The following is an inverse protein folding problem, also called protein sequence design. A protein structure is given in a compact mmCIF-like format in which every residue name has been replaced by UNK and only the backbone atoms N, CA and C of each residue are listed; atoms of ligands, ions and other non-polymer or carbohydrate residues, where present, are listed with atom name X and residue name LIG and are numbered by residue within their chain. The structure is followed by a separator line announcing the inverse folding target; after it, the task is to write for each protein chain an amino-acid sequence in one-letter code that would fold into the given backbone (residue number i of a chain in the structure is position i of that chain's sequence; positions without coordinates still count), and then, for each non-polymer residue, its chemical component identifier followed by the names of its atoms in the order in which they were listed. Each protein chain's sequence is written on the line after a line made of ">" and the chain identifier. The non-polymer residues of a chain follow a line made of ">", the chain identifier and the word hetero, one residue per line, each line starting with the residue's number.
data_IF_282914770943
#
_entry.id   IF_282914770943
#
_cell.length_a   1.000
_cell.length_b   1.000
_cell.length_c   1.000
_cell.angle_alpha   90.00
_cell.angle_beta   90.00
_cell.angle_gamma   90.00
#
_symmetry.space_group_name_H-M   'P 1'
#
loop_
_entity.id
_entity.type
_entity.pdbx_description
1 polymer ?
#
# COMPACT_ATOMS: atom_id res chain seq x y z
N UNK A 1 -23.96 -7.41 78.96
CA UNK A 1 -24.97 -7.93 78.96
C UNK A 1 -26.36 -7.23 78.22
N UNK A 2 -26.35 -6.81 76.90
CA UNK A 2 -28.03 -7.01 76.10
C UNK A 2 -27.86 -7.16 74.68
N UNK A 3 -28.69 -8.14 74.56
CA UNK A 3 -28.57 -8.62 72.81
C UNK A 3 -30.06 -8.24 72.73
N UNK A 4 -30.36 -7.70 71.71
CA UNK A 4 -31.73 -7.92 70.47
C UNK A 4 -32.10 -6.07 69.70
N UNK A 5 -32.16 -6.71 68.67
CA UNK A 5 -32.64 -7.04 67.46
C UNK A 5 -33.33 -6.28 66.86
N UNK A 6 -33.17 -5.53 65.44
CA UNK A 6 -34.09 -5.06 64.81
C UNK A 6 -34.30 -6.03 63.23
N UNK A 7 -34.90 -6.49 63.31
CA UNK A 7 -35.47 -6.60 61.83
C UNK A 7 -36.10 -5.98 60.89
N UNK A 8 -35.15 -6.19 59.45
CA UNK A 8 -35.87 -4.81 58.44
C UNK A 8 -35.85 -5.20 57.08
N UNK A 9 -36.91 -6.38 56.52
CA UNK A 9 -37.07 -6.45 55.38
C UNK A 9 -35.69 -6.12 53.58
N UNK A 10 -36.18 -7.67 53.39
CA UNK A 10 -35.76 -7.63 51.94
C UNK A 10 -36.09 -6.81 51.34
N UNK A 11 -35.13 -6.12 49.50
CA UNK A 11 -35.31 -5.85 48.67
C UNK A 11 -34.19 -6.91 47.74
N UNK A 12 -35.36 -7.68 47.18
CA UNK A 12 -34.04 -8.84 46.17
C UNK A 12 -34.03 -7.96 44.70
N UNK A 13 -32.61 -8.08 44.16
CA UNK A 13 -32.32 -7.31 43.09
C UNK A 13 -32.19 -8.94 42.23
N UNK A 14 -33.14 -9.77 41.81
CA UNK A 14 -33.21 -10.22 40.34
C UNK A 14 -31.93 -9.66 39.47
N UNK A 15 -31.08 -10.25 38.78
CA UNK A 15 -30.89 -10.58 37.50
C UNK A 15 -30.72 -9.27 36.62
N UNK A 16 -29.70 -9.09 36.39
CA UNK A 16 -29.48 -8.68 34.71
C UNK A 16 -28.43 -8.54 33.82
N UNK A 17 -27.77 -9.86 34.08
CA UNK A 17 -26.62 -10.27 33.34
C UNK A 17 -26.40 -10.43 32.22
N UNK A 18 -27.17 -10.05 31.10
CA UNK A 18 -27.32 -10.63 30.05
C UNK A 18 -26.27 -10.11 29.14
N UNK A 19 -25.40 -10.43 28.49
CA UNK A 19 -25.14 -10.09 26.94
C UNK A 19 -24.64 -9.18 26.30
N UNK A 20 -23.22 -9.09 26.49
CA UNK A 20 -22.47 -8.52 25.65
C UNK A 20 -21.08 -8.91 25.26
N UNK A 21 -21.25 -9.94 24.89
CA UNK A 21 -20.02 -10.93 24.65
C UNK A 21 -19.71 -11.50 22.93
N UNK A 22 -20.87 -11.51 22.12
CA UNK A 22 -20.42 -11.77 21.03
C UNK A 22 -20.14 -10.99 20.14
N UNK A 23 -19.76 -9.29 19.87
CA UNK A 23 -19.36 -8.48 19.14
C UNK A 23 -17.91 -8.04 18.27
N UNK A 24 -17.12 -9.37 19.47
CA UNK A 24 -15.25 -9.08 18.70
C UNK A 24 -15.06 -10.38 17.92
N UNK A 25 -16.26 -11.34 17.69
CA UNK A 25 -15.60 -12.45 16.96
C UNK A 25 -15.56 -12.11 14.89
N UNK A 26 -15.72 -10.84 14.74
CA UNK A 26 -15.92 -10.79 13.55
C UNK A 26 -14.66 -9.63 12.86
N UNK A 27 -14.30 -9.16 13.86
CA UNK A 27 -12.76 -8.29 12.80
C UNK A 27 -12.08 -9.55 12.04
N UNK A 28 -12.29 -9.33 11.04
CA UNK A 28 -10.99 -10.01 9.95
C UNK A 28 -9.88 -9.96 10.71
N UNK A 29 -9.33 -10.63 11.03
CA UNK A 29 -7.61 -10.56 11.43
C UNK A 29 -7.10 -10.17 10.42
N UNK A 30 -6.67 -8.55 11.01
CA UNK A 30 -5.95 -7.80 10.37
C UNK A 30 -4.43 -8.48 10.17
N UNK A 31 -4.88 -9.12 8.43
CA UNK A 31 -3.66 -10.35 8.22
C UNK A 31 -2.56 -9.69 8.12
N UNK A 32 -2.15 -10.13 9.35
CA UNK A 32 -0.23 -10.01 9.80
C UNK A 32 0.78 -10.48 8.68
N UNK A 33 1.15 -9.40 7.98
CA UNK A 33 2.12 -10.51 7.07
C UNK A 33 2.58 -11.81 7.75
N UNK A 34 2.88 -12.84 6.65
CA UNK A 34 3.12 -13.98 7.17
C UNK A 34 4.96 -13.45 7.30
N UNK A 35 5.58 -14.34 8.38
CA UNK A 35 6.75 -14.03 8.61
C UNK A 35 7.37 -14.91 7.53
N UNK A 36 6.80 -16.12 7.01
CA UNK A 36 7.49 -16.67 6.26
C UNK A 36 7.06 -16.79 4.62
N UNK A 37 6.33 -15.62 4.23
CA UNK A 37 5.89 -15.71 3.14
C UNK A 37 6.93 -15.28 2.31
N UNK A 38 7.11 -16.23 1.25
CA UNK A 38 7.75 -15.94 -0.20
C UNK A 38 7.21 -15.46 -1.45
N UNK A 39 7.84 -14.25 -1.96
CA UNK A 39 6.73 -13.28 -2.87
C UNK A 39 6.87 -14.09 -3.89
N UNK A 40 5.78 -13.82 -4.37
CA UNK A 40 5.04 -14.81 -5.54
C UNK A 40 5.51 -13.69 -7.22
N UNK A 41 5.93 -13.91 -7.49
CA UNK A 41 6.50 -12.80 -8.90
C UNK A 41 5.61 -13.74 -9.99
N UNK A 42 5.40 -12.56 -11.07
CA UNK A 42 4.32 -13.38 -12.02
C UNK A 42 4.58 -11.85 -13.66
N UNK A 43 4.82 -12.57 -14.44
CA UNK A 43 5.07 -11.71 -16.03
C UNK A 43 3.84 -12.33 -16.41
N UNK A 44 3.00 -11.53 -17.08
CA UNK A 44 1.54 -12.09 -18.14
C UNK A 44 1.16 -11.34 -19.31
N UNK A 45 1.32 -11.47 -20.43
CA UNK A 45 1.18 -10.66 -21.64
C UNK A 45 -0.42 -10.33 -21.38
N UNK A 46 -0.92 -9.01 -21.88
CA UNK A 46 -1.66 -8.24 -21.73
C UNK A 46 -2.49 -8.54 -23.35
N UNK A 47 -1.73 -7.40 -24.42
CA UNK A 47 -1.70 -7.42 -25.66
C UNK A 47 -0.90 -6.57 -26.52
N UNK A 48 -0.52 -6.84 -27.30
CA UNK A 48 0.54 -6.67 -28.21
C UNK A 48 1.89 -6.28 -27.92
N UNK A 49 2.25 -5.08 -27.25
CA UNK A 49 3.69 -4.96 -26.67
C UNK A 49 3.64 -4.73 -25.54
N UNK A 50 2.45 -5.16 -24.74
CA UNK A 50 2.20 -4.87 -22.87
C UNK A 50 1.85 -5.87 -22.54
N UNK A 51 2.85 -5.72 -21.04
CA UNK A 51 2.73 -6.62 -20.61
C UNK A 51 2.38 -6.05 -18.93
N UNK A 52 1.79 -7.13 -18.23
CA UNK A 52 1.61 -7.06 -16.35
C UNK A 52 2.98 -7.71 -15.72
N UNK A 53 3.39 -7.06 -15.19
CA UNK A 53 4.11 -8.17 -13.81
C UNK A 53 3.84 -7.62 -12.38
N UNK A 54 3.90 -8.56 -11.52
CA UNK A 54 3.31 -8.34 -10.41
C UNK A 54 3.92 -9.25 -9.23
N UNK A 55 3.54 -9.10 -8.00
CA UNK A 55 4.28 -9.26 -6.92
C UNK A 55 3.31 -9.24 -5.79
N UNK A 56 2.73 -10.40 -5.22
CA UNK A 56 1.87 -10.62 -4.82
C UNK A 56 0.65 -10.21 -4.66
N UNK A 57 -0.25 -9.07 -4.05
CA UNK A 57 -1.20 -8.31 -4.64
C UNK A 57 -0.95 -7.18 -5.06
N UNK A 58 0.50 -6.43 -5.36
CA UNK A 58 0.46 -5.32 -6.13
C UNK A 58 0.94 -5.60 -7.89
N UNK A 59 1.05 -4.87 -8.87
CA UNK A 59 1.31 -4.84 -9.96
C UNK A 59 2.13 -3.70 -10.61
N UNK A 60 2.62 -3.96 -11.88
CA UNK A 60 3.07 -3.03 -12.62
C UNK A 60 2.61 -3.69 -13.98
N UNK A 61 2.91 -2.50 -15.08
CA UNK A 61 2.39 -2.57 -16.34
C UNK A 61 4.05 -1.92 -16.69
N UNK A 62 4.42 -2.77 -18.03
CA UNK A 62 5.45 -2.68 -19.33
C UNK A 62 5.28 -2.67 -19.97
N UNK A 63 5.77 -1.68 -21.44
CA UNK A 63 5.74 -2.15 -22.63
C UNK A 63 7.58 -1.78 -23.11
N UNK A 64 7.49 -3.14 -24.28
CA UNK A 64 8.31 -3.74 -25.09
C UNK A 64 8.14 -3.01 -26.37
N UNK A 65 9.45 -2.42 -26.59
CA UNK A 65 9.94 -1.87 -27.59
C UNK A 65 11.11 -2.02 -28.29
N UNK A 66 11.41 -2.01 -29.81
CA UNK A 66 12.83 -2.33 -30.42
C UNK A 66 14.01 -1.04 -29.71
N UNK A 67 12.97 -0.35 -29.07
CA UNK A 67 14.03 0.56 -28.57
C UNK A 67 14.62 0.92 -27.14
N UNK A 68 13.77 -0.73 -26.65
CA UNK A 68 13.92 -0.29 -25.17
C UNK A 68 12.45 -0.56 -24.29
N UNK A 69 12.52 -0.75 -22.50
CA UNK A 69 11.34 -0.78 -22.29
C UNK A 69 10.77 -0.14 -21.72
N UNK A 70 9.64 0.32 -21.85
CA UNK A 70 8.86 1.56 -20.84
C UNK A 70 8.36 1.03 -19.47
N UNK A 71 8.98 0.99 -18.41
CA UNK A 71 8.29 0.47 -16.91
C UNK A 71 7.27 1.50 -16.17
N UNK A 72 6.14 1.59 -16.26
CA UNK A 72 5.84 1.47 -14.93
C UNK A 72 5.82 1.48 -13.55
N UNK A 73 5.84 2.24 -12.46
CA UNK A 73 5.98 1.70 -10.92
C UNK A 73 6.66 0.64 -10.44
N UNK A 74 7.85 0.80 -10.34
CA UNK A 74 9.26 -0.46 -10.31
C UNK A 74 8.10 -1.29 -8.71
N UNK A 75 7.46 -0.49 -7.96
CA UNK A 75 6.98 -1.26 -6.51
C UNK A 75 7.76 -1.79 -5.52
N UNK A 76 8.92 -2.20 -5.57
CA UNK A 76 10.08 -2.20 -4.81
C UNK A 76 11.42 -2.70 -5.30
N UNK A 77 12.40 -2.22 -4.80
CA UNK A 77 13.94 -2.67 -5.11
C UNK A 77 13.66 -4.40 -5.32
N UNK A 78 13.13 -5.14 -4.79
CA UNK A 78 13.71 -6.38 -4.65
C UNK A 78 12.92 -6.80 -5.75
N UNK A 79 11.68 -6.54 -6.06
CA UNK A 79 11.08 -6.99 -7.40
C UNK A 79 11.49 -5.74 -8.83
N UNK A 80 11.98 -5.07 -8.87
CA UNK A 80 12.76 -3.82 -9.90
C UNK A 80 13.82 -4.72 -10.31
N UNK A 81 14.47 -5.54 -9.22
CA UNK A 81 16.02 -6.32 -9.52
C UNK A 81 15.63 -7.90 -10.23
N UNK A 82 14.32 -8.25 -10.06
CA UNK A 82 13.84 -9.45 -10.59
C UNK A 82 13.03 -9.48 -11.73
N UNK A 83 12.44 -8.09 -12.33
CA UNK A 83 11.88 -7.36 -13.14
C UNK A 83 13.30 -6.78 -14.29
N UNK A 84 14.28 -6.60 -13.65
CA UNK A 84 15.66 -6.37 -14.63
C UNK A 84 16.52 -7.47 -15.20
N UNK A 85 16.41 -8.54 -14.21
CA UNK A 85 16.88 -10.08 -15.06
C UNK A 85 15.71 -10.93 -15.93
N UNK A 86 14.67 -10.60 -15.79
CA UNK A 86 13.77 -11.01 -16.79
C UNK A 86 13.42 -10.23 -17.89
N UNK A 87 13.90 -9.28 -17.54
CA UNK A 87 13.93 -8.15 -18.79
C UNK A 87 15.24 -8.55 -19.47
N UNK A 88 16.62 -8.48 -18.97
CA UNK A 88 17.36 -9.09 -19.99
C UNK A 88 17.39 -10.52 -20.32
N UNK A 89 16.66 -11.37 -19.84
CA UNK A 89 16.00 -13.04 -20.09
C UNK A 89 15.50 -13.04 -21.56
N UNK A 90 14.36 -12.57 -21.27
CA UNK A 90 13.27 -12.39 -22.36
C UNK A 90 13.04 -11.57 -23.61
N UNK A 91 13.82 -10.04 -23.36
CA UNK A 91 13.71 -9.23 -24.67
C UNK A 91 15.21 -8.51 -24.69
N UNK A 92 16.03 -8.70 -24.05
CA UNK A 92 17.28 -8.11 -24.09
C UNK A 92 17.48 -6.51 -24.61
N UNK A 93 16.68 -5.62 -24.04
CA UNK A 93 16.62 -4.27 -24.73
C UNK A 93 16.64 -3.64 -22.70
N UNK A 94 17.05 -2.58 -22.66
CA UNK A 94 17.32 -1.73 -21.92
C UNK A 94 15.87 -1.18 -21.10
N UNK A 95 15.75 -0.95 -19.42
CA UNK A 95 14.74 0.17 -19.68
C UNK A 95 15.46 1.44 -20.01
N UNK A 96 14.22 2.21 -20.39
CA UNK A 96 14.81 3.50 -20.55
C UNK A 96 14.03 4.47 -20.35
N UNK A 97 12.69 4.40 -19.81
CA UNK A 97 12.04 5.20 -19.08
C UNK A 97 11.16 4.28 -17.70
N UNK A 98 11.12 4.71 -16.80
CA UNK A 98 10.39 4.32 -15.60
C UNK A 98 9.64 5.75 -15.48
N UNK A 99 8.32 5.27 -15.10
CA UNK A 99 7.16 6.45 -14.88
C UNK A 99 6.07 5.82 -13.75
N UNK A 100 6.21 7.62 -12.96
CA UNK A 100 5.81 6.96 -11.86
C UNK A 100 4.24 7.49 -11.75
N UNK A 101 3.38 6.59 -11.15
CA UNK A 101 1.76 6.67 -10.78
C UNK A 101 1.27 8.02 -10.17
N UNK A 102 2.07 7.83 -8.76
CA UNK A 102 2.05 8.68 -7.75
C UNK A 102 3.44 8.00 -6.73
N UNK A 103 3.52 9.22 -5.83
CA UNK A 103 4.58 8.80 -4.59
C UNK A 103 4.42 7.75 -3.60
N UNK A 104 3.51 7.57 -3.70
CA UNK A 104 3.49 6.25 -2.12
C UNK A 104 4.64 5.39 -2.51
N UNK A 105 5.25 4.84 -1.51
CA UNK A 105 6.63 3.79 -1.50
C UNK A 105 6.23 2.89 -2.59
N UNK A 106 4.98 2.01 -1.93
CA UNK A 106 4.46 0.67 -2.44
C UNK A 106 4.25 1.09 -3.89
N UNK A 107 4.91 1.89 -4.32
CA UNK A 107 4.60 2.08 -6.24
C UNK A 107 5.60 2.67 -6.36
N UNK A 108 6.57 3.41 -5.79
CA UNK A 108 7.23 4.95 -6.19
C UNK A 108 8.92 3.91 -6.22
N UNK A 109 8.47 2.98 -4.85
CA UNK A 109 10.46 2.43 -4.68
C UNK A 109 11.04 1.64 -5.33
N UNK A 110 12.18 1.45 -5.35
CA UNK A 110 13.09 0.67 -6.60
C UNK A 110 13.25 1.08 -8.01
N UNK A 111 13.02 2.31 -8.37
CA UNK A 111 13.68 2.58 -9.41
C UNK A 111 15.00 3.01 -9.85
N UNK A 112 15.84 3.56 -8.66
CA UNK A 112 17.30 3.25 -8.30
C UNK A 112 17.75 2.10 -9.20
N UNK A 113 17.28 1.22 -9.24
CA UNK A 113 18.09 -0.47 -10.32
C UNK A 113 17.90 -0.44 -11.59
N UNK A 114 17.20 0.79 -12.55
CA UNK A 114 17.45 0.83 -13.54
C UNK A 114 18.06 2.23 -13.81
N UNK A 115 18.81 3.24 -12.43
CA UNK A 115 19.12 4.40 -12.72
C UNK A 115 20.52 4.96 -13.81
N UNK A 116 21.29 3.60 -14.07
CA UNK A 116 22.16 3.72 -15.58
C UNK A 116 21.33 4.06 -16.55
N UNK A 117 20.29 3.57 -16.52
CA UNK A 117 19.42 3.78 -18.44
C UNK A 117 18.10 4.13 -18.25
N UNK A 118 17.97 4.62 -17.39
CA UNK A 118 16.18 4.71 -17.60
C UNK A 118 16.06 6.58 -17.26
N UNK A 119 15.52 7.30 -18.07
CA UNK A 119 14.85 8.59 -17.74
C UNK A 119 13.99 8.19 -16.65
N UNK A 120 13.75 8.78 -15.53
CA UNK A 120 12.66 8.87 -15.02
C UNK A 120 11.35 9.89 -15.00
N UNK A 121 10.43 9.82 -15.46
CA UNK A 121 9.24 10.55 -15.47
C UNK A 121 8.12 10.29 -14.23
N UNK A 122 7.61 11.37 -14.22
CA UNK A 122 6.61 11.58 -12.75
C UNK A 122 5.88 12.95 -13.01
N UNK A 123 4.82 13.48 -12.38
CA UNK A 123 4.13 14.54 -12.27
C UNK A 123 5.22 15.54 -10.77
N UNK A 124 5.20 16.45 -11.44
CA UNK A 124 5.71 17.47 -10.92
C UNK A 124 5.67 17.53 -8.79
N UNK A 125 4.46 17.06 -8.56
CA UNK A 125 3.80 17.24 -7.42
C UNK A 125 4.52 15.85 -6.48
N UNK A 126 4.87 15.07 -7.52
CA UNK A 126 6.21 14.01 -6.50
C UNK A 126 6.70 14.38 -6.09
N UNK A 127 7.45 14.92 -6.11
CA UNK A 127 8.83 15.55 -6.12
C UNK A 127 8.61 16.08 -4.23
N UNK A 128 7.76 16.86 -4.06
CA UNK A 128 7.53 16.74 -2.28
C UNK A 128 7.40 16.32 -1.53
N UNK A 129 6.45 15.17 -2.51
CA UNK A 129 5.79 13.87 -1.58
C UNK A 129 6.66 12.63 -1.27
N UNK A 130 8.09 12.68 -2.06
CA UNK A 130 9.10 11.51 -1.81
C UNK A 130 9.70 12.04 -0.70
N UNK A 131 9.91 13.18 -0.84
CA UNK A 131 10.93 14.03 0.24
C UNK A 131 10.35 13.92 1.66
N UNK A 132 11.33 13.31 2.58
CA UNK A 132 10.89 12.99 3.82
C UNK A 132 10.65 13.96 4.73
N UNK A 133 8.94 14.08 5.11
CA UNK A 133 8.62 15.17 6.19
C UNK A 133 9.76 15.57 7.06
N UNK A 134 9.56 16.64 7.60
CA UNK A 134 10.92 17.26 8.90
C UNK A 134 10.07 16.29 10.06
N UNK A 135 10.83 15.97 10.51
CA UNK A 135 10.90 15.24 12.13
C UNK A 135 9.95 15.77 13.22
N UNK A 136 9.87 17.05 12.99
CA UNK A 136 8.66 18.14 13.44
C UNK A 136 7.03 18.27 13.00
N UNK A 137 7.38 17.26 11.78
CA UNK A 137 5.70 17.68 11.20
C UNK A 137 4.91 16.47 12.55
N UNK A 138 3.61 17.05 12.27
CA UNK A 138 2.68 16.26 12.88
C UNK A 138 1.12 15.75 12.70
N UNK A 139 0.38 15.20 12.96
CA UNK A 139 -0.57 14.80 12.66
C UNK A 139 -1.51 15.71 11.93
N UNK A 140 -1.83 16.93 13.21
CA UNK A 140 -2.59 18.37 12.96
C UNK A 140 -1.96 18.95 11.19
N UNK A 141 -0.82 19.30 11.15
CA UNK A 141 0.12 19.29 9.18
C UNK A 141 -0.34 18.31 8.55
N UNK A 142 -0.75 17.18 8.54
CA UNK A 142 -1.47 16.56 7.42
C UNK A 142 -2.87 16.10 7.52
N UNK A 143 -3.52 16.56 8.40
CA UNK A 143 -5.09 16.75 8.47
C UNK A 143 -5.95 17.72 7.17
N UNK A 144 -6.19 17.14 5.87
CA UNK A 144 -6.55 18.14 5.43
C UNK A 144 -5.61 18.57 3.82
N UNK A 145 -4.79 17.98 3.90
CA UNK A 145 -4.09 17.64 2.44
C UNK A 145 -4.76 17.11 1.90
N UNK A 146 -5.31 15.79 2.26
CA UNK A 146 -6.30 15.12 1.54
C UNK A 146 -7.85 15.03 1.14
N UNK A 147 -8.18 16.53 1.72
CA UNK A 147 -9.55 17.08 1.33
C UNK A 147 -9.87 16.83 0.00
N UNK A 148 -10.78 16.27 -0.48
CA UNK A 148 -11.07 16.11 -2.00
C UNK A 148 -10.92 17.12 -3.14
N UNK A 149 -10.32 16.98 -3.89
CA UNK A 149 -9.75 17.99 -4.98
C UNK A 149 -10.63 18.14 -5.70
N UNK A 150 -12.06 17.64 -5.57
CA UNK A 150 -13.60 17.85 -6.02
C UNK A 150 -13.63 19.18 -6.73
N UNK A 151 -12.73 20.09 -6.71
CA UNK A 151 -13.44 21.31 -6.57
C UNK A 151 -12.22 21.91 -8.20
N UNK A 152 -11.81 20.37 -8.49
CA UNK A 152 -10.81 20.92 -10.20
C UNK A 152 -12.07 19.42 -11.45
N UNK A 153 -13.03 19.62 -11.64
CA UNK A 153 -13.90 19.92 -12.36
C UNK A 153 -14.22 21.17 -13.08
N UNK A 154 -15.63 21.32 -13.26
CA UNK A 154 -16.43 22.43 -13.64
C UNK A 154 -15.77 23.42 -14.85
N UNK A 155 -14.82 22.71 -15.53
CA UNK A 155 -14.29 23.11 -16.86
C UNK A 155 -13.57 21.99 -17.71
N UNK A 156 -13.98 20.52 -17.19
CA UNK A 156 -13.54 19.46 -18.46
C UNK A 156 -12.27 18.94 -18.41
#
# INVERSE_FOLDING_TARGET
>A
MFRTSVSGLLIGWAAFFGLVSQGIAQMPELRRADPNHVPVFDISHVTGDVYRAAVDNHATLFMVTPEGIILADPVSPGFAMWLKNEFDTRFGVPVRYVVYSHYHWDHASGGGVFADTAEFVGHVNMLSHLAMPPPTTTLADVVGQYEPVAALDVNG
#
